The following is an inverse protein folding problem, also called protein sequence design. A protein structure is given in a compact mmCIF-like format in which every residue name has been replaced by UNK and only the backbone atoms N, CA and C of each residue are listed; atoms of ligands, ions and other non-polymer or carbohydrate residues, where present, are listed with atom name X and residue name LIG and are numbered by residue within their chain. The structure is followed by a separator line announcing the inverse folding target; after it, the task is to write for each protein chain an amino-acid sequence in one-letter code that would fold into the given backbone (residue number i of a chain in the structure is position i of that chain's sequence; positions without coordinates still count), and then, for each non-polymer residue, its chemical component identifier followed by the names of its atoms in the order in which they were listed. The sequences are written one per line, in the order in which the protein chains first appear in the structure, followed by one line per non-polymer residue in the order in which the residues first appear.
data_IF_774512410753
#
_entry.id   IF_774512410753
#
_cell.length_a   1.000
_cell.length_b   1.000
_cell.length_c   1.000
_cell.angle_alpha   90.00
_cell.angle_beta   90.00
_cell.angle_gamma   90.00
#
_symmetry.space_group_name_H-M   'P 1'
#
loop_
_entity.id
_entity.type
_entity.pdbx_description
1 polymer ?
#
# COMPACT_ATOMS: atom_id res chain seq x y z
N UNK A 1 17.27 -2.58 39.09
CA UNK A 1 18.02 -1.65 38.33
C UNK A 1 18.05 -1.51 36.98
N UNK A 2 16.83 -1.56 36.22
CA UNK A 2 16.66 -1.77 34.42
C UNK A 2 17.54 -0.33 33.90
N UNK A 3 18.81 -0.49 33.07
CA UNK A 3 19.57 0.71 32.10
C UNK A 3 18.31 1.64 31.37
N UNK A 4 18.31 3.10 31.66
CA UNK A 4 17.62 4.23 31.25
C UNK A 4 18.36 4.11 29.82
N UNK A 5 17.27 3.74 28.55
CA UNK A 5 18.14 4.10 27.29
C UNK A 5 17.83 5.41 27.19
N UNK A 6 18.78 6.13 27.12
CA UNK A 6 19.34 7.97 27.03
C UNK A 6 19.45 8.23 25.44
N UNK A 7 18.95 7.81 24.80
CA UNK A 7 18.26 8.27 23.34
C UNK A 7 16.98 8.53 23.03
N UNK A 8 16.98 10.23 23.32
CA UNK A 8 15.49 10.81 22.79
C UNK A 8 15.77 10.27 20.99
N UNK A 9 14.95 9.98 20.33
CA UNK A 9 15.09 9.97 19.13
C UNK A 9 15.04 11.29 18.23
N UNK A 10 16.08 11.45 17.49
CA UNK A 10 16.08 13.06 16.29
C UNK A 10 15.07 13.19 15.57
N UNK A 11 14.44 14.53 16.41
CA UNK A 11 13.33 14.97 15.80
C UNK A 11 13.40 14.88 13.90
N UNK A 12 12.27 14.00 13.70
CA UNK A 12 12.11 13.30 11.80
C UNK A 12 11.64 14.93 11.36
N UNK A 13 11.65 15.52 11.02
CA UNK A 13 11.07 16.73 9.95
C UNK A 13 9.86 16.49 10.02
N UNK A 14 8.74 16.63 9.79
CA UNK A 14 6.89 16.23 9.26
C UNK A 14 7.84 16.36 7.50
N UNK A 15 7.32 15.27 7.32
CA UNK A 15 7.64 15.20 5.33
C UNK A 15 6.83 16.17 4.86
N UNK A 16 7.60 16.97 3.93
CA UNK A 16 6.93 17.96 3.10
C UNK A 16 5.34 17.74 2.39
N UNK A 17 5.02 16.86 2.50
CA UNK A 17 3.49 16.26 2.27
C UNK A 17 2.43 15.97 3.46
N UNK A 18 2.94 16.31 4.10
CA UNK A 18 2.74 16.89 5.51
C UNK A 18 2.02 18.31 5.89
N UNK A 19 2.95 19.03 5.07
CA UNK A 19 2.68 20.74 5.16
C UNK A 19 1.19 21.53 4.35
N UNK A 20 0.68 22.48 4.89
CA UNK A 20 -0.59 22.77 4.43
C UNK A 20 -0.45 23.25 3.13
N UNK A 21 -1.16 23.23 2.38
CA UNK A 21 -1.46 23.08 0.74
C UNK A 21 -1.62 24.29 -0.04
N UNK A 22 -1.16 25.08 0.85
CA UNK A 22 -0.96 26.44 0.77
C UNK A 22 0.59 26.89 0.35
N UNK A 23 1.53 25.59 0.45
CA UNK A 23 2.48 25.57 -0.35
C UNK A 23 3.27 24.86 -1.14
N UNK A 24 2.30 23.99 -1.62
CA UNK A 24 2.67 22.89 -3.00
C UNK A 24 2.21 23.39 -4.28
N UNK A 25 2.54 25.18 -4.63
CA UNK A 25 2.90 25.39 -6.15
C UNK A 25 4.11 25.12 -6.89
N UNK A 26 3.48 23.99 -7.87
CA UNK A 26 4.01 23.95 -9.04
C UNK A 26 5.06 22.39 -9.17
N UNK A 27 4.11 21.18 -9.20
CA UNK A 27 4.67 20.12 -10.49
C UNK A 27 3.40 20.22 -11.24
N UNK A 28 3.97 20.44 -12.86
CA UNK A 28 3.24 20.07 -13.89
C UNK A 28 2.29 18.91 -14.01
N UNK A 29 1.12 19.08 -13.67
CA UNK A 29 0.15 17.86 -13.63
C UNK A 29 0.33 17.23 -15.44
N UNK A 30 0.63 16.17 -15.84
CA UNK A 30 0.87 15.61 -16.87
C UNK A 30 -0.50 15.21 -17.85
N UNK A 31 -0.60 15.63 -18.69
CA UNK A 31 -2.06 15.67 -19.90
C UNK A 31 -3.29 14.57 -19.72
N UNK A 32 -2.09 13.28 -19.55
CA UNK A 32 -2.65 11.72 -19.03
C UNK A 32 -3.48 11.78 -17.64
N UNK A 33 -4.62 12.01 -17.37
CA UNK A 33 -5.19 11.41 -16.33
C UNK A 33 -4.39 10.39 -15.71
N UNK A 34 -4.21 10.45 -14.03
CA UNK A 34 -4.01 9.35 -13.33
C UNK A 34 -4.66 8.45 -13.35
N UNK A 35 -4.42 6.84 -12.85
CA UNK A 35 -5.64 6.18 -12.90
C UNK A 35 -6.45 6.75 -11.64
N UNK A 36 -6.03 7.21 -10.49
CA UNK A 36 -6.98 7.74 -9.43
C UNK A 36 -7.67 9.17 -9.98
N UNK A 37 -7.03 10.04 -10.99
CA UNK A 37 -7.75 10.92 -11.56
C UNK A 37 -9.31 10.63 -12.50
N UNK A 38 -8.51 9.67 -12.98
CA UNK A 38 -10.00 8.73 -14.19
C UNK A 38 -10.92 8.09 -12.76
N UNK A 39 -10.67 7.58 -11.83
CA UNK A 39 -11.58 6.64 -11.15
C UNK A 39 -12.25 7.54 -9.85
N UNK A 40 -11.74 8.83 -9.66
CA UNK A 40 -12.91 9.35 -8.48
C UNK A 40 -12.04 11.15 -8.75
N UNK A 41 -11.76 11.42 -9.99
CA UNK A 41 -11.33 13.15 -9.92
C UNK A 41 -12.20 13.90 -9.94
N UNK A 42 -13.50 13.61 -10.76
CA UNK A 42 -14.23 14.36 -10.65
C UNK A 42 -15.73 14.42 -9.87
N UNK A 43 -15.22 13.68 -9.11
CA UNK A 43 -16.18 13.86 -7.53
C UNK A 43 -15.49 14.31 -6.45
N UNK A 44 -13.60 13.61 -6.34
CA UNK A 44 -13.08 13.62 -5.20
C UNK A 44 -11.56 14.04 -5.70
N UNK A 45 -11.29 15.52 -6.29
CA UNK A 45 -9.92 15.72 -7.46
C UNK A 45 -9.18 15.86 -6.38
N UNK A 46 -9.12 16.47 -4.62
CA UNK A 46 -7.78 16.18 -3.91
C UNK A 46 -7.34 14.87 -3.57
N UNK A 47 -9.04 14.04 -3.42
CA UNK A 47 -8.20 12.59 -3.17
C UNK A 47 -7.71 11.54 -4.03
N UNK A 48 -7.35 12.05 -5.33
CA UNK A 48 -6.86 11.72 -6.29
C UNK A 48 -5.66 12.60 -6.86
N UNK A 49 -5.11 14.22 -6.19
CA UNK A 49 -4.06 14.22 -5.77
C UNK A 49 -3.52 13.61 -4.86
N UNK A 50 -3.91 13.53 -3.44
CA UNK A 50 -3.09 13.25 -2.71
C UNK A 50 -3.15 11.17 -3.04
N UNK A 51 -3.32 10.74 -3.67
CA UNK A 51 -3.66 9.45 -4.09
C UNK A 51 -2.12 9.52 -5.19
N UNK A 52 -1.83 10.13 -5.99
CA UNK A 52 -0.98 10.46 -7.26
C UNK A 52 0.67 11.11 -6.54
N UNK A 53 -0.07 12.36 -5.58
CA UNK A 53 1.31 13.12 -5.39
C UNK A 53 2.07 12.65 -3.41
N UNK A 54 1.21 12.28 -2.98
CA UNK A 54 1.42 11.81 -1.52
C UNK A 54 1.74 10.18 -1.54
N UNK A 55 0.82 9.64 -1.44
CA UNK A 55 0.98 7.88 -1.77
C UNK A 55 1.76 7.39 -2.48
N UNK A 56 1.57 7.55 -3.92
CA UNK A 56 2.41 6.81 -4.69
C UNK A 56 3.70 7.62 -4.72
N UNK A 57 3.48 9.06 -5.08
CA UNK A 57 5.00 9.77 -5.84
C UNK A 57 5.93 10.08 -4.40
N UNK A 58 5.44 9.72 -3.32
CA UNK A 58 6.30 9.93 -1.76
C UNK A 58 6.27 8.85 -0.93
N UNK A 59 5.27 8.48 -0.57
CA UNK A 59 4.96 7.04 0.55
C UNK A 59 5.64 6.01 0.15
N UNK A 60 5.49 5.82 -0.79
CA UNK A 60 5.73 4.27 -1.71
C UNK A 60 7.02 4.43 -2.24
N UNK A 61 7.88 5.43 -2.49
CA UNK A 61 9.13 5.42 -2.68
C UNK A 61 9.93 5.65 -1.58
N UNK A 62 9.53 5.92 -0.56
CA UNK A 62 10.62 6.23 0.45
C UNK A 62 11.94 5.05 0.28
N UNK A 63 13.11 4.94 0.98
CA UNK A 63 13.92 4.03 0.36
C UNK A 63 14.06 3.28 2.06
N UNK A 64 13.44 3.45 3.37
CA UNK A 64 13.51 3.05 4.04
C UNK A 64 12.84 1.42 4.15
N UNK A 65 12.31 1.03 3.05
CA UNK A 65 11.33 -0.27 2.73
C UNK A 65 11.37 -0.42 1.31
N UNK A 66 11.62 -1.78 0.93
CA UNK A 66 11.57 -1.91 -0.38
C UNK A 66 10.48 -2.28 -0.84
N UNK A 67 10.55 -1.76 -2.22
CA UNK A 67 8.67 -1.95 -2.73
C UNK A 67 8.06 -3.19 -2.30
N UNK A 68 9.03 -4.09 -2.82
CA UNK A 68 8.51 -5.91 -2.48
C UNK A 68 8.42 -5.79 -1.15
N UNK A 69 8.33 -5.65 -0.06
CA UNK A 69 8.32 -5.31 1.52
C UNK A 69 7.46 -4.62 1.69
N UNK A 70 7.70 -3.56 1.06
CA UNK A 70 5.93 -2.49 0.94
C UNK A 70 4.97 -3.25 0.78
N UNK A 71 4.87 -4.50 -0.13
CA UNK A 71 3.87 -4.44 -0.49
C UNK A 71 3.61 -5.93 0.23
N UNK A 72 3.87 -6.54 0.50
CA UNK A 72 4.37 -7.42 1.54
C UNK A 72 3.19 -6.64 3.01
N UNK A 73 3.77 -5.43 3.65
CA UNK A 73 2.87 -4.90 4.64
C UNK A 73 1.58 -4.65 4.17
N UNK A 74 1.80 -3.83 3.22
CA UNK A 74 -0.11 -3.51 2.18
C UNK A 74 -1.09 -4.67 2.74
N UNK A 75 -0.52 -5.34 1.95
CA UNK A 75 -1.31 -6.89 2.11
C UNK A 75 -1.85 -7.68 3.03
N UNK A 76 -0.49 -7.80 4.11
CA UNK A 76 -1.24 -8.28 5.67
C UNK A 76 -2.12 -7.14 5.85
N UNK A 77 -2.19 -5.45 6.11
CA UNK A 77 -2.97 -4.64 6.10
C UNK A 77 -4.21 -4.85 5.87
N UNK A 78 -4.31 -5.10 4.41
CA UNK A 78 -5.93 -5.04 3.68
C UNK A 78 -6.46 -6.65 4.06
N UNK A 79 -5.97 -7.69 4.32
CA UNK A 79 -6.50 -9.08 4.66
C UNK A 79 -6.67 -8.49 5.99
N UNK A 80 -6.19 -7.81 7.08
CA UNK A 80 -6.15 -7.90 8.55
C UNK A 80 -7.73 -6.91 8.69
N UNK A 81 -7.55 -5.89 7.90
CA UNK A 81 -8.32 -5.27 7.75
C UNK A 81 -9.91 -5.52 6.96
N UNK A 82 -10.15 -6.68 6.92
CA UNK A 82 -11.29 -7.34 5.58
C UNK A 82 -11.45 -6.25 4.51
N UNK A 83 -10.45 -5.39 4.37
CA UNK A 83 -10.40 -4.15 3.22
C UNK A 83 -10.42 -4.94 1.36
N UNK A 84 -11.12 -5.93 0.82
CA UNK A 84 -11.28 -6.74 -0.10
C UNK A 84 -10.82 -6.07 -1.11
N UNK A 85 -11.69 -5.06 -1.44
CA UNK A 85 -11.70 -3.88 -2.62
C UNK A 85 -10.57 -3.68 -3.35
N UNK A 86 -9.69 -3.74 -2.58
CA UNK A 86 -8.24 -2.98 -2.86
C UNK A 86 -7.02 -4.17 -2.67
N UNK A 87 -7.72 -5.89 -2.32
CA UNK A 87 -6.46 -6.59 -2.14
C UNK A 87 -6.05 -7.24 -3.35
N UNK A 88 -6.95 -7.12 -4.51
CA UNK A 88 -6.46 -7.53 -5.54
C UNK A 88 -5.34 -7.12 -6.88
N UNK A 89 -5.68 -5.69 -5.94
CA UNK A 89 -4.81 -4.62 -6.91
C UNK A 89 -3.48 -4.90 -6.55
N UNK A 90 -3.61 -4.83 -5.05
CA UNK A 90 -2.10 -4.70 -4.34
C UNK A 90 -1.33 -6.75 -3.86
N UNK A 91 -2.28 -7.48 -4.67
CA UNK A 91 -1.69 -8.64 -4.90
C UNK A 91 -0.73 -8.88 -6.00
N UNK A 92 -1.52 -8.20 -7.81
CA UNK A 92 -1.04 -8.16 -8.79
C UNK A 92 0.41 -7.13 -8.33
N UNK A 93 0.15 -6.04 -7.90
CA UNK A 93 1.37 -5.17 -7.21
C UNK A 93 2.76 -5.92 -6.45
N UNK A 94 2.29 -6.79 -5.43
CA UNK A 94 3.59 -7.91 -4.92
C UNK A 94 3.67 -8.69 -6.16
N UNK A 95 3.35 -9.25 -6.83
CA UNK A 95 3.83 -10.39 -7.53
C UNK A 95 4.97 -9.50 -8.61
N UNK A 96 4.52 -8.14 -9.59
CA UNK A 96 5.27 -7.77 -10.23
C UNK A 96 6.43 -6.78 -9.74
N UNK A 97 6.30 -6.55 -8.27
CA UNK A 97 7.85 -6.69 -7.09
C UNK A 97 8.72 -8.03 -6.86
N UNK A 98 8.13 -8.78 -7.43
CA UNK A 98 9.03 -10.12 -7.05
C UNK A 98 8.59 -10.79 -5.76
N UNK A 99 7.35 -10.96 -5.32
CA UNK A 99 6.82 -11.32 -4.09
C UNK A 99 6.20 -12.92 -5.08
N UNK A 100 6.55 -13.83 -4.47
CA UNK A 100 6.08 -15.16 -5.04
C UNK A 100 4.43 -15.51 -4.87
N UNK A 101 3.86 -16.04 -5.54
CA UNK A 101 2.54 -17.13 -5.38
C UNK A 101 2.46 -17.54 -3.57
N UNK A 102 3.62 -18.19 -4.02
CA UNK A 102 3.84 -19.13 -2.44
C UNK A 102 3.97 -18.49 -1.17
N UNK A 103 4.73 -17.11 -1.73
CA UNK A 103 4.74 -16.28 -0.37
C UNK A 103 3.37 -15.56 -0.26
N UNK A 104 2.86 -15.18 -1.11
CA UNK A 104 1.41 -14.92 -0.84
C UNK A 104 0.41 -15.37 -0.12
N UNK A 105 0.54 -17.03 -0.63
CA UNK A 105 -0.29 -17.86 -0.08
C UNK A 105 0.14 -18.28 1.49
N UNK A 106 1.45 -18.08 2.11
CA UNK A 106 2.06 -17.86 3.47
C UNK A 106 1.36 -17.25 4.10
N UNK A 107 1.35 -15.80 3.89
CA UNK A 107 1.05 -14.57 3.81
C UNK A 107 -0.56 -14.54 4.84
N UNK A 108 -1.38 -14.81 3.36
CA UNK A 108 -2.71 -15.50 3.72
C UNK A 108 -3.12 -16.46 4.76
N UNK A 109 -2.32 -17.57 4.88
CA UNK A 109 -2.08 -19.00 5.75
C UNK A 109 -1.65 -18.23 6.94
N UNK A 110 -1.23 -17.64 7.55
CA UNK A 110 -0.47 -17.06 8.75
C UNK A 110 -1.15 -16.25 9.05
N UNK A 111 -1.67 -15.13 8.39
CA UNK A 111 -2.76 -14.45 8.74
C UNK A 111 -4.17 -15.09 9.37
N UNK A 112 -4.86 -16.32 9.13
CA UNK A 112 -5.91 -16.84 9.48
C UNK A 112 -5.54 -16.85 11.08
N UNK A 113 -4.19 -17.01 11.69
CA UNK A 113 -4.25 -16.99 13.31
C UNK A 113 -4.59 -15.65 13.48
N UNK A 114 -4.24 -14.76 13.02
CA UNK A 114 -4.46 -13.50 13.49
C UNK A 114 -5.50 -12.46 13.58
N UNK A 115 -5.78 -12.70 12.12
CA UNK A 115 -6.99 -11.82 11.69
C UNK A 115 -8.30 -13.22 11.37
N UNK A 116 -8.33 -13.77 11.61
CA UNK A 116 -9.45 -14.99 11.35
C UNK A 116 -9.55 -15.94 10.13
N UNK A 117 -10.13 -16.62 10.37
CA UNK A 117 -10.58 -17.45 9.39
C UNK A 117 -11.07 -17.31 8.54
N UNK A 118 -12.16 -16.76 8.47
CA UNK A 118 -12.86 -15.47 7.38
C UNK A 118 -12.24 -14.59 6.63
N UNK A 119 -11.52 -13.80 7.10
CA UNK A 119 -10.17 -12.86 6.93
C UNK A 119 -9.73 -13.78 5.41
N UNK A 120 -8.61 -14.74 6.17
CA UNK A 120 -8.11 -15.54 4.97
C UNK A 120 -8.39 -16.67 4.18
N UNK A 121 -9.73 -16.67 4.79
CA UNK A 121 -10.74 -17.56 3.25
C UNK A 121 -10.81 -17.03 2.42
N UNK A 122 -11.27 -15.46 2.59
CA UNK A 122 -11.78 -14.76 1.53
C UNK A 122 -10.57 -14.41 0.14
N UNK A 123 -9.35 -13.81 1.74
CA UNK A 123 -7.93 -13.76 0.32
C UNK A 123 -7.56 -14.71 -0.36
N UNK A 124 -7.47 -15.86 0.15
CA UNK A 124 -7.70 -17.20 -0.78
C UNK A 124 -8.44 -17.02 -1.90
N UNK A 125 -9.83 -16.93 -2.23
CA UNK A 125 -10.49 -16.70 -3.28
C UNK A 125 -9.62 -15.40 -4.10
N UNK A 126 -9.70 -14.30 -3.76
CA UNK A 126 -9.03 -13.36 -4.36
C UNK A 126 -8.03 -13.64 -5.25
N UNK A 127 -6.75 -14.19 -4.32
CA UNK A 127 -5.43 -14.54 -4.64
C UNK A 127 -5.41 -15.75 -5.84
N UNK A 128 -6.90 -16.44 -5.72
CA UNK A 128 -6.40 -17.61 -6.87
C UNK A 128 -7.25 -16.75 -8.32
N UNK A 129 -7.95 -15.85 -8.06
CA UNK A 129 -8.57 -15.26 -9.30
C UNK A 129 -7.50 -14.08 -9.75
N UNK A 130 -6.40 -13.72 -9.04
CA UNK A 130 -5.55 -12.87 -9.85
C UNK A 130 -4.42 -13.78 -10.16
N UNK A 131 -4.46 -15.08 -9.60
CA UNK A 131 -3.62 -15.96 -10.38
C UNK A 131 -4.14 -16.74 -11.68
N UNK A 132 -5.01 -16.78 -11.57
CA UNK A 132 -5.94 -17.44 -12.99
C UNK A 132 -5.29 -16.00 -14.20
N UNK A 133 -5.60 -14.76 -13.49
CA UNK A 133 -6.17 -14.19 -14.52
C UNK A 133 -4.14 -13.65 -15.37
N UNK A 134 -3.42 -14.16 -14.90
CA UNK A 134 -1.83 -14.44 -15.23
C UNK A 134 -1.22 -15.52 -15.53
N UNK A 135 -2.68 -16.87 -15.96
CA UNK A 135 -1.97 -17.91 -16.14
C UNK A 135 -1.90 -17.32 -18.13
N UNK A 136 -2.43 -16.29 -18.90
CA UNK A 136 -2.63 -16.06 -20.22
C UNK A 136 -1.28 -14.83 -20.73
#
# INVERSE_FOLDING_TARGET
MVPACSGRPAFVPVPEVLQPLTERENAPLSDTLSTARRAFGDIAPDLADYTDQVLFGDVWERPGLAPRERCIVTISSLISLYRTNELGFHIRKALATGVSRAEIVEIITHLAFYAGWPAASTAVAIARSVFDEQKD
#
